data_IF_247739609773
#
_entry.id   IF_247739609773
#
_cell.length_a   1.000
_cell.length_b   1.000
_cell.length_c   1.000
_cell.angle_alpha   90.00
_cell.angle_beta   90.00
_cell.angle_gamma   90.00
#
_symmetry.space_group_name_H-M   'P 1'
#
loop_
_entity.id
_entity.type
_entity.pdbx_description
1 polymer ?
#
# COMPACT_ATOMS: atom_id res chain seq x y z
N UNK A 1 -13.59 -25.38 -14.03
CA UNK A 1 -13.09 -25.00 -12.75
C UNK A 1 -13.23 -23.66 -12.31
N UNK A 2 -14.18 -23.44 -11.12
CA UNK A 2 -14.37 -21.98 -10.96
C UNK A 2 -12.90 -21.74 -10.13
N UNK A 3 -13.42 -20.57 -9.74
CA UNK A 3 -12.26 -19.58 -8.79
C UNK A 3 -11.79 -20.26 -7.42
N UNK A 4 -11.19 -21.62 -8.00
CA UNK A 4 -10.54 -22.59 -6.29
C UNK A 4 -9.60 -21.43 -5.80
N UNK A 5 -9.98 -21.36 -4.36
CA UNK A 5 -8.93 -21.14 -3.38
C UNK A 5 -8.69 -22.64 -3.11
N UNK A 6 -7.84 -22.56 -2.08
CA UNK A 6 -7.26 -23.72 -1.24
C UNK A 6 -8.23 -24.15 0.03
N UNK A 7 -9.10 -22.77 0.28
CA UNK A 7 -10.45 -22.93 1.46
C UNK A 7 -11.61 -23.32 0.17
N UNK A 8 -11.74 -24.01 -1.14
CA UNK A 8 -13.11 -23.95 -1.66
C UNK A 8 -13.31 -22.77 -3.01
N UNK A 9 -14.32 -22.85 -2.94
CA UNK A 9 -14.92 -21.64 -4.43
C UNK A 9 -15.27 -20.38 -3.73
N UNK A 10 -14.22 -19.53 -3.77
CA UNK A 10 -14.61 -17.89 -3.50
C UNK A 10 -15.98 -17.32 -3.15
N UNK A 11 -17.06 -17.99 -3.78
CA UNK A 11 -18.30 -17.92 -3.47
C UNK A 11 -19.13 -19.11 -2.17
N UNK A 12 -18.20 -19.91 -2.04
CA UNK A 12 -18.69 -20.90 -0.80
C UNK A 12 -17.71 -20.60 0.80
N UNK A 13 -17.02 -19.43 0.46
CA UNK A 13 -16.40 -19.22 1.68
C UNK A 13 -17.74 -18.48 2.62
N UNK A 14 -17.71 -19.05 3.75
CA UNK A 14 -18.08 -18.06 5.54
C UNK A 14 -17.49 -16.69 5.70
N UNK A 15 -18.07 -15.83 5.57
CA UNK A 15 -17.55 -14.54 5.77
C UNK A 15 -17.91 -13.94 7.21
N UNK A 16 -18.28 -14.88 7.80
CA UNK A 16 -18.91 -15.06 9.52
C UNK A 16 -17.73 -15.48 10.00
N UNK A 17 -17.20 -16.25 9.35
CA UNK A 17 -16.17 -17.22 9.86
C UNK A 17 -14.86 -15.86 10.27
N UNK A 18 -14.71 -16.50 11.64
CA UNK A 18 -13.18 -15.63 11.93
C UNK A 18 -11.67 -16.15 12.00
N UNK A 19 -11.71 -17.42 12.43
CA UNK A 19 -10.98 -18.27 12.29
C UNK A 19 -10.42 -18.57 10.53
N UNK A 20 -11.44 -18.87 9.84
CA UNK A 20 -11.40 -18.88 8.18
C UNK A 20 -10.50 -17.53 7.85
N UNK A 21 -11.19 -16.39 8.30
CA UNK A 21 -10.71 -15.67 7.75
C UNK A 21 -8.72 -15.18 8.44
N UNK A 22 -9.13 -15.61 9.49
CA UNK A 22 -7.49 -15.98 10.03
C UNK A 22 -6.44 -16.76 9.26
N UNK A 23 -6.76 -17.62 9.07
CA UNK A 23 -6.00 -18.53 8.22
C UNK A 23 -5.61 -18.02 6.81
N UNK A 24 -7.04 -17.47 5.77
CA UNK A 24 -6.21 -17.01 5.01
C UNK A 24 -5.33 -15.65 5.10
N UNK A 25 -5.28 -15.03 5.84
CA UNK A 25 -4.50 -14.08 6.19
C UNK A 25 -2.99 -14.54 6.89
N UNK A 26 -2.89 -15.40 6.97
CA UNK A 26 -1.81 -16.14 7.38
C UNK A 26 -1.29 -16.46 6.31
N UNK A 27 -1.54 -16.82 5.40
CA UNK A 27 -0.86 -17.34 3.95
C UNK A 27 -0.02 -16.43 3.61
N UNK A 28 -0.11 -15.21 4.02
CA UNK A 28 0.82 -13.65 3.88
C UNK A 28 2.07 -13.99 4.23
N UNK A 29 2.89 -13.41 4.32
CA UNK A 29 4.26 -13.29 4.95
C UNK A 29 3.62 -12.19 5.88
N UNK A 30 4.09 -11.81 7.36
CA UNK A 30 3.96 -11.32 8.39
C UNK A 30 4.42 -9.84 8.09
N UNK A 31 5.20 -9.43 6.95
CA UNK A 31 5.04 -8.10 6.53
C UNK A 31 3.73 -7.91 6.16
N UNK A 32 3.10 -8.18 5.50
CA UNK A 32 2.11 -7.72 4.44
C UNK A 32 1.03 -7.33 5.68
N UNK A 33 0.90 -8.25 6.31
CA UNK A 33 -0.07 -7.67 8.08
C UNK A 33 0.00 -6.84 8.88
N UNK A 34 1.84 -6.44 8.75
CA UNK A 34 2.29 -5.25 9.37
C UNK A 34 1.98 -4.32 8.82
N UNK A 35 2.17 -4.27 7.28
CA UNK A 35 1.68 -3.07 6.21
C UNK A 35 0.31 -2.48 6.33
N UNK A 36 -0.61 -3.57 6.56
CA UNK A 36 -1.83 -3.34 6.95
C UNK A 36 -2.01 -2.34 7.89
N UNK A 37 -1.04 -3.05 9.03
CA UNK A 37 -1.67 -2.14 10.42
C UNK A 37 -0.95 -0.71 10.47
N UNK A 38 0.52 -0.52 9.29
CA UNK A 38 0.69 0.82 9.32
C UNK A 38 -0.69 1.76 8.33
N UNK A 39 -0.81 0.70 7.30
CA UNK A 39 -2.09 1.95 6.27
C UNK A 39 -3.28 2.06 7.44
N UNK A 40 -3.75 1.38 8.25
CA UNK A 40 -4.67 2.04 9.37
C UNK A 40 -4.05 2.75 9.88
N UNK A 41 -2.83 2.96 10.42
CA UNK A 41 -2.24 4.30 11.28
C UNK A 41 -2.18 5.38 10.54
N UNK A 42 -1.90 5.58 8.96
CA UNK A 42 -2.61 6.48 8.04
C UNK A 42 -3.72 6.69 7.55
N UNK A 43 -5.10 5.72 7.76
CA UNK A 43 -6.12 6.33 7.36
C UNK A 43 -6.49 6.99 8.52
N UNK A 44 -6.37 6.47 10.17
CA UNK A 44 -6.29 7.61 11.18
C UNK A 44 -6.37 9.30 10.76
N UNK A 45 -4.85 9.22 10.34
CA UNK A 45 -4.72 10.49 10.49
C UNK A 45 -5.74 11.15 8.84
N UNK A 46 -5.77 10.58 8.00
CA UNK A 46 -6.45 11.12 7.21
C UNK A 46 -8.16 11.33 6.83
N UNK A 47 -8.46 10.36 8.14
CA UNK A 47 -9.97 10.46 8.02
C UNK A 47 -10.29 12.13 9.12
N UNK A 48 -8.78 12.29 9.83
CA UNK A 48 -8.77 13.30 10.49
C UNK A 48 -9.02 14.69 9.78
N UNK A 49 -7.60 14.54 8.87
CA UNK A 49 -7.29 15.47 7.61
C UNK A 49 -8.90 15.66 6.80
N UNK A 50 -9.52 14.38 6.34
CA UNK A 50 -10.94 15.03 5.42
C UNK A 50 -11.69 15.49 6.54
N UNK A 51 -11.78 15.45 7.90
CA UNK A 51 -12.98 15.81 8.80
C UNK A 51 -12.62 17.51 8.92
N UNK A 52 -11.35 17.91 8.90
CA UNK A 52 -10.94 19.38 8.97
C UNK A 52 -11.09 19.95 8.05
N UNK A 53 -10.62 19.32 6.93
CA UNK A 53 -10.77 19.99 4.68
C UNK A 53 -12.40 20.09 4.61
N UNK A 54 -13.22 19.91 5.47
CA UNK A 54 -14.84 20.16 5.53
C UNK A 54 -15.52 19.47 4.57
N UNK A 55 -14.82 18.49 3.81
CA UNK A 55 -14.86 17.06 2.58
C UNK A 55 -14.40 17.67 1.76
N UNK A 56 -13.17 18.97 1.44
CA UNK A 56 -11.86 19.13 0.62
C UNK A 56 -11.38 18.09 0.23
N UNK A 57 -10.86 16.79 1.05
CA UNK A 57 -10.17 15.84 1.21
C UNK A 57 -11.23 14.69 1.13
N UNK A 58 -11.04 13.45 0.33
CA UNK A 58 -12.05 12.19 0.45
C UNK A 58 -10.85 10.71 -0.16
N UNK A 59 -11.53 9.97 0.80
CA UNK A 59 -10.52 8.91 0.59
C UNK A 59 -11.52 8.35 -0.28
N UNK A 60 -10.64 7.62 -1.36
CA UNK A 60 -11.76 7.01 -2.46
C UNK A 60 -11.44 5.02 -1.94
N UNK A 61 -12.84 5.24 -1.88
CA UNK A 61 -12.94 3.00 -1.16
C UNK A 61 -12.76 2.53 -2.43
N UNK A 62 -11.41 2.09 -2.50
CA UNK A 62 -11.40 1.09 -3.65
C UNK A 62 -9.95 0.04 -3.63
N UNK A 63 -9.90 -0.57 -4.26
CA UNK A 63 -8.22 -1.32 -4.70
C UNK A 63 -8.31 -1.48 -6.25
N UNK A 64 -6.65 -1.01 -6.22
CA UNK A 64 -6.05 -1.45 -7.24
C UNK A 64 -4.91 -1.87 -7.63
N UNK A 65 -5.03 -2.78 -8.27
CA UNK A 65 -3.62 -3.72 -8.76
C UNK A 65 -3.10 -3.49 -10.32
N UNK A 66 -1.99 -3.59 -10.29
CA UNK A 66 -1.26 -2.96 -11.64
C UNK A 66 -0.41 -4.34 -11.70
N UNK A 67 -0.54 -4.88 -12.64
CA UNK A 67 0.36 -5.99 -13.55
C UNK A 67 0.69 -5.92 -14.75
N UNK A 68 2.10 -6.38 -15.05
CA UNK A 68 2.86 -6.44 -15.80
C UNK A 68 2.20 -7.26 -16.91
N UNK A 69 1.57 -6.94 -17.96
CA UNK A 69 0.73 -7.53 -19.70
C UNK A 69 2.22 -8.29 -19.99
N UNK A 70 1.46 -9.76 -19.93
CA UNK A 70 2.17 -10.69 -20.69
C UNK A 70 2.44 -10.26 -22.07
N UNK A 71 1.92 -9.73 -22.72
CA UNK A 71 2.52 -9.80 -24.13
C UNK A 71 3.40 -8.40 -24.06
N UNK A 72 4.13 -8.46 -24.81
CA UNK A 72 5.58 -7.88 -25.53
C UNK A 72 4.91 -6.44 -26.00
N UNK A 73 4.95 -5.54 -25.34
CA UNK A 73 5.06 -4.24 -26.36
C UNK A 73 3.22 -4.00 -26.32
N UNK A 74 2.20 -4.09 -25.16
CA UNK A 74 1.36 -4.03 -24.54
C UNK A 74 0.99 -3.21 -22.83
N UNK A 75 0.72 -2.36 -22.76
CA UNK A 75 0.83 -1.41 -21.77
C UNK A 75 -0.14 -2.09 -20.67
N UNK A 76 0.86 -2.16 -19.41
CA UNK A 76 0.48 -2.75 -18.32
C UNK A 76 -1.12 -2.70 -18.23
N UNK A 77 -1.52 -3.38 -17.24
CA UNK A 77 -2.92 -3.99 -17.23
C UNK A 77 -3.47 -3.09 -15.69
N UNK A 78 -4.71 -2.54 -15.25
CA UNK A 78 -5.04 -2.11 -13.88
C UNK A 78 -6.63 -2.92 -13.96
N UNK A 79 -6.21 -3.70 -12.70
CA UNK A 79 -7.74 -4.21 -12.10
C UNK A 79 -8.18 -3.27 -10.85
N UNK A 80 -9.66 -2.54 -11.11
CA UNK A 80 -10.10 -1.53 -10.14
C UNK A 80 -11.23 -2.18 -9.51
N UNK A 81 -11.22 -2.19 -7.99
CA UNK A 81 -12.16 -2.55 -7.44
C UNK A 81 -13.16 -1.72 -6.90
N UNK A 82 -13.68 -1.02 -6.94
CA UNK A 82 -14.61 -0.30 -6.38
C UNK A 82 -15.64 -0.83 -5.68
N UNK A 83 -15.64 -0.02 -4.38
CA UNK A 83 -16.71 -0.83 -3.06
C UNK A 83 -17.97 -0.43 -3.01
N UNK A 84 -18.18 1.03 -3.94
CA UNK A 84 -19.28 1.58 -3.72
C UNK A 84 -19.40 2.84 -4.65
N UNK A 85 -20.21 3.79 -5.15
CA UNK A 85 -20.27 4.83 -5.89
C UNK A 85 -19.67 5.58 -4.94
N UNK A 86 -18.71 6.21 -5.31
CA UNK A 86 -18.35 7.99 -4.87
C UNK A 86 -17.73 9.09 -5.90
N UNK A 87 -17.90 9.59 -5.59
CA UNK A 87 -17.40 10.83 -6.56
C UNK A 87 -15.79 10.95 -6.86
N UNK A 88 -15.59 10.96 -8.09
CA UNK A 88 -13.52 10.75 -8.38
C UNK A 88 -13.43 9.73 -8.80
N UNK A 89 -14.25 8.46 -8.82
CA UNK A 89 -14.10 7.33 -9.27
C UNK A 89 -13.85 7.22 -10.57
N UNK A 90 -14.78 7.77 -11.45
CA UNK A 90 -14.88 7.77 -12.67
C UNK A 90 -13.37 8.41 -13.52
N UNK A 91 -13.24 9.82 -12.57
CA UNK A 91 -12.42 10.69 -12.89
C UNK A 91 -10.98 9.60 -12.75
N UNK A 92 -10.79 8.69 -11.83
CA UNK A 92 -9.41 7.94 -11.56
C UNK A 92 -9.55 6.90 -12.21
N UNK A 93 -10.77 6.03 -13.02
CA UNK A 93 -11.15 5.13 -13.92
C UNK A 93 -10.03 5.56 -15.26
N UNK A 94 -10.46 6.64 -16.02
CA UNK A 94 -10.50 7.49 -16.79
C UNK A 94 -8.74 8.16 -17.14
N UNK A 95 -8.21 8.32 -15.93
CA UNK A 95 -7.06 8.96 -15.54
C UNK A 95 -5.89 7.60 -15.81
N UNK A 96 -6.06 6.52 -15.22
CA UNK A 96 -5.52 5.11 -15.66
C UNK A 96 -5.55 4.84 -16.79
N UNK A 97 -6.93 5.05 -17.85
CA UNK A 97 -6.77 4.52 -19.20
C UNK A 97 -6.01 5.23 -19.83
N UNK A 98 -4.91 6.56 -19.38
CA UNK A 98 -4.50 7.13 -20.40
C UNK A 98 -3.11 6.10 -20.65
N UNK A 99 -2.36 5.35 -19.31
CA UNK A 99 -1.61 4.20 -19.12
C UNK A 99 -1.65 3.06 -19.03
N UNK A 100 -2.58 2.64 -18.68
CA UNK A 100 -2.98 1.19 -18.68
C UNK A 100 -4.18 0.70 -19.21
N UNK A 101 -4.22 -0.45 -19.44
CA UNK A 101 -5.58 -1.49 -20.19
C UNK A 101 -6.15 -1.64 -18.76
N UNK A 102 -7.52 -0.40 -18.64
CA UNK A 102 -7.99 -0.89 -17.12
C UNK A 102 -9.38 -1.46 -17.22
N UNK A 103 -9.21 -2.68 -16.52
CA UNK A 103 -10.74 -3.36 -15.96
C UNK A 103 -11.08 -2.81 -14.92
N UNK A 104 -12.24 -2.69 -14.78
CA UNK A 104 -13.32 -2.58 -13.91
C UNK A 104 -13.32 -3.68 -13.22
N UNK A 105 -13.70 -3.78 -11.90
CA UNK A 105 -14.17 -5.09 -11.47
C UNK A 105 -15.05 -4.91 -10.27
N UNK A 106 -16.22 -5.64 -10.37
CA UNK A 106 -17.36 -5.64 -9.35
C UNK A 106 -17.41 -7.75 -8.46
N UNK A 107 -17.84 -7.06 -7.17
CA UNK A 107 -17.96 -8.39 -6.65
C UNK A 107 -19.81 -8.77 -6.44
N UNK A 108 -20.05 -9.74 -7.65
CA UNK A 108 -21.66 -9.90 -7.59
C UNK A 108 -21.84 -11.35 -6.92
N UNK A 109 -22.99 -11.29 -6.44
CA UNK A 109 -22.90 -12.82 -5.83
C UNK A 109 -21.42 -13.97 -5.16
N UNK A 110 -20.79 -13.08 -4.67
CA UNK A 110 -19.62 -13.42 -4.31
C UNK A 110 -18.31 -13.93 -5.00
N UNK A 111 -18.53 -13.47 -6.62
CA UNK A 111 -17.92 -13.55 -7.43
C UNK A 111 -17.13 -12.93 -8.03
N UNK A 112 -16.00 -12.40 -8.62
CA UNK A 112 -15.21 -11.23 -9.17
C UNK A 112 -15.43 -11.09 -10.59
N UNK A 113 -16.33 -9.98 -11.34
CA UNK A 113 -16.73 -9.90 -12.71
C UNK A 113 -15.92 -9.05 -12.73
N UNK A 114 -15.53 -8.83 -14.34
CA UNK A 114 -14.41 -7.64 -14.56
C UNK A 114 -15.37 -6.59 -16.34
N UNK A 115 -15.14 -5.95 -16.23
CA UNK A 115 -16.05 -5.09 -17.45
C UNK A 115 -14.71 -4.30 -17.83
N UNK A 116 -13.91 -4.17 -18.90
CA UNK A 116 -12.92 -3.25 -19.78
C UNK A 116 -14.01 -2.03 -19.90
N UNK A 117 -12.76 -1.05 -19.27
CA UNK A 117 -13.28 0.13 -19.26
C UNK A 117 -12.62 1.47 -20.40
N UNK A 118 -13.37 1.25 -21.31
CA UNK A 118 -13.34 2.10 -22.07
C UNK A 118 -14.03 3.86 -21.90
N UNK A 119 -13.51 4.82 -22.13
CA UNK A 119 -14.00 6.22 -21.82
C UNK A 119 -15.61 6.10 -22.32
N UNK A 120 -16.01 5.60 -23.17
CA UNK A 120 -17.21 5.40 -24.26
C UNK A 120 -18.22 4.73 -23.77
N UNK A 121 -17.52 3.43 -23.43
CA UNK A 121 -18.27 1.89 -23.23
C UNK A 121 -17.46 1.12 -22.37
N UNK A 122 -18.64 0.50 -21.31
CA UNK A 122 -18.35 -0.72 -20.78
C UNK A 122 -18.11 -1.95 -21.53
N UNK A 123 -17.18 -2.48 -22.07
CA UNK A 123 -17.73 -4.19 -22.40
C UNK A 123 -18.43 -4.92 -21.50
N UNK A 124 -19.25 -6.08 -22.31
CA UNK A 124 -19.64 -6.63 -21.26
C UNK A 124 -19.50 -7.37 -20.36
N UNK A 125 -20.21 -7.39 -19.09
CA UNK A 125 -19.33 -7.96 -17.64
C UNK A 125 -19.13 -9.95 -18.15
N UNK A 126 -17.84 -10.32 -17.40
CA UNK A 126 -17.60 -11.77 -17.56
C UNK A 126 -16.76 -12.06 -16.33
N UNK A 127 -17.21 -13.68 -16.07
CA UNK A 127 -15.84 -13.61 -14.97
C UNK A 127 -14.59 -13.49 -14.70
N UNK A 128 -13.82 -13.05 -13.79
CA UNK A 128 -12.65 -12.82 -13.58
C UNK A 128 -11.81 -13.75 -14.04
N UNK A 129 -11.95 -14.69 -13.24
CA UNK A 129 -11.62 -16.51 -13.96
C UNK A 129 -11.18 -16.61 -15.39
N UNK A 130 -12.15 -16.27 -16.28
CA UNK A 130 -12.13 -16.57 -17.34
C UNK A 130 -11.19 -15.46 -18.18
N UNK A 131 -11.43 -13.99 -17.93
CA UNK A 131 -10.74 -13.31 -18.14
C UNK A 131 -9.04 -13.18 -17.95
N UNK A 132 -8.89 -13.45 -16.96
CA UNK A 132 -7.24 -13.71 -15.99
C UNK A 132 -6.78 -15.09 -17.01
N UNK A 133 -7.25 -16.15 -17.34
CA UNK A 133 -6.79 -17.19 -18.08
C UNK A 133 -6.62 -16.47 -19.71
N UNK A 134 -7.44 -15.70 -20.19
CA UNK A 134 -7.04 -15.47 -21.84
C UNK A 134 -6.42 -14.12 -21.73
N UNK A 135 -5.95 -13.39 -21.08
CA UNK A 135 -5.23 -12.76 -20.80
C UNK A 135 -3.74 -12.52 -20.32
N UNK A 136 -3.53 -13.64 -19.07
CA UNK A 136 -2.71 -13.71 -18.39
C UNK A 136 -1.79 -15.11 -18.77
N UNK A 137 -1.12 -15.42 -17.52
CA UNK A 137 -0.01 -16.63 -18.28
C UNK A 137 -0.88 -17.81 -17.87
N UNK A 138 0.27 -18.77 -17.63
CA UNK A 138 -0.83 -20.32 -17.30
C UNK A 138 0.12 -20.32 -15.53
N UNK A 139 -0.84 -20.63 -14.82
CA UNK A 139 -0.97 -19.86 -12.89
C UNK A 139 -0.15 -20.39 -12.55
N UNK A 140 0.82 -20.01 -11.75
CA UNK A 140 1.61 -20.29 -10.58
C UNK A 140 1.17 -19.79 -9.20
N UNK A 141 0.80 -20.51 -8.03
CA UNK A 141 0.56 -20.07 -6.88
C UNK A 141 1.62 -20.56 -6.20
N UNK A 142 2.06 -19.21 -5.71
CA UNK A 142 3.29 -19.00 -4.72
C UNK A 142 3.02 -19.24 -3.26
N UNK A 143 3.45 -20.30 -2.66
CA UNK A 143 3.75 -20.44 -1.15
C UNK A 143 5.15 -19.72 -0.86
N UNK A 144 4.33 -19.03 0.51
CA UNK A 144 5.51 -18.33 1.09
C UNK A 144 6.21 -18.85 1.72
N UNK A 145 7.90 -18.81 1.51
CA UNK A 145 9.14 -19.94 1.83
C UNK A 145 8.82 -19.72 3.57
N UNK A 146 9.17 -21.04 4.12
CA UNK A 146 8.70 -21.50 5.39
C UNK A 146 10.21 -20.72 6.24
N UNK A 147 11.00 -20.41 5.78
CA UNK A 147 12.33 -19.53 6.63
C UNK A 147 11.75 -18.15 6.30
N UNK A 148 10.88 -17.94 5.87
CA UNK A 148 10.80 -16.05 6.28
C UNK A 148 9.08 -16.06 6.63
N UNK A 149 8.37 -16.97 6.70
CA UNK A 149 7.70 -16.86 7.59
C UNK A 149 7.49 -16.37 8.94
N UNK A 150 6.64 -16.01 10.00
CA UNK A 150 6.86 -16.05 10.68
C UNK A 150 5.32 -15.59 11.79
N UNK A 151 4.98 -16.85 12.26
CA UNK A 151 3.58 -16.74 13.24
C UNK A 151 3.36 -16.18 14.33
N UNK A 152 4.52 -15.71 15.02
CA UNK A 152 4.07 -15.22 16.11
C UNK A 152 3.90 -13.62 15.59
N UNK A 153 4.57 -13.26 14.48
CA UNK A 153 4.51 -11.86 13.89
C UNK A 153 2.98 -11.68 13.07
N UNK A 154 2.81 -13.05 12.38
CA UNK A 154 1.22 -13.08 11.83
C UNK A 154 0.19 -13.04 12.68
N UNK A 155 -0.14 -13.67 14.10
CA UNK A 155 -0.76 -13.50 15.06
C UNK A 155 -0.84 -12.23 15.67
N UNK A 156 0.62 -11.69 16.01
CA UNK A 156 0.20 -10.74 16.71
C UNK A 156 -0.09 -8.73 16.17
N UNK A 157 -0.13 -8.91 14.43
CA UNK A 157 -0.32 -8.19 13.68
C UNK A 157 -2.08 -8.63 13.59
N UNK A 158 -2.73 -9.94 13.39
CA UNK A 158 -3.92 -9.94 13.55
C UNK A 158 -4.58 -9.81 14.33
N UNK A 159 -4.51 -10.49 15.34
CA UNK A 159 -5.20 -10.57 17.02
C UNK A 159 -4.64 -9.64 17.77
N UNK A 160 -3.38 -9.14 17.80
CA UNK A 160 -3.55 -7.72 18.54
C UNK A 160 -3.59 -7.03 18.08
N UNK A 161 -3.78 -6.50 16.95
CA UNK A 161 -4.74 -5.24 15.81
C UNK A 161 -5.80 -5.24 15.59
N UNK A 162 -5.36 -6.16 14.00
CA UNK A 162 -6.87 -6.12 13.31
C UNK A 162 -7.78 -6.13 13.17
N UNK A 163 -7.78 -8.08 14.77
CA UNK A 163 -9.04 -7.96 14.75
C UNK A 163 -9.80 -7.26 16.21
N UNK A 164 -9.66 -6.33 16.74
CA UNK A 164 -9.86 -5.35 17.45
C UNK A 164 -10.20 -4.21 16.88
N UNK A 165 -9.45 -3.76 16.23
CA UNK A 165 -9.93 -2.73 15.25
C UNK A 165 -11.04 -2.48 14.54
N UNK A 166 -11.39 -3.92 13.84
CA UNK A 166 -12.10 -4.10 12.57
C UNK A 166 -13.15 -5.02 13.57
N UNK A 167 -14.76 -4.48 12.89
CA UNK A 167 -15.69 -6.19 12.83
C UNK A 167 -15.24 -7.14 12.10
N UNK A 168 -16.16 -8.30 12.44
CA UNK A 168 -15.54 -9.39 11.16
C UNK A 168 -15.70 -9.17 9.82
N UNK A 169 -17.29 -8.36 9.32
CA UNK A 169 -17.55 -7.90 8.61
C UNK A 169 -16.42 -6.89 7.90
N UNK A 170 -15.36 -6.02 8.58
CA UNK A 170 -14.80 -5.28 8.15
C UNK A 170 -13.33 -6.05 7.59
N UNK A 171 -13.16 -7.27 8.71
CA UNK A 171 -12.19 -7.87 8.17
C UNK A 171 -12.13 -8.50 6.80
N UNK A 172 -13.57 -9.16 6.58
CA UNK A 172 -13.42 -9.58 5.60
C UNK A 172 -13.32 -8.72 4.62
N UNK A 173 -14.21 -7.47 4.15
CA UNK A 173 -14.15 -7.06 3.34
C UNK A 173 -13.08 -6.25 2.80
N UNK A 174 -12.29 -5.79 3.75
CA UNK A 174 -11.17 -4.99 3.98
C UNK A 174 -10.05 -5.51 4.00
N UNK A 175 -9.61 -6.84 4.21
CA UNK A 175 -8.42 -7.68 4.21
C UNK A 175 -8.80 -8.20 3.77
N UNK A 176 -9.69 -9.71 3.94
CA UNK A 176 -9.19 -11.16 3.40
C UNK A 176 -10.31 -11.02 1.73
N UNK A 177 -10.82 -10.23 1.50
CA UNK A 177 -11.15 -10.77 -0.11
C UNK A 177 -10.16 -9.62 -0.86
N UNK A 178 -9.57 -8.45 -0.26
CA UNK A 178 -8.65 -7.66 -1.18
C UNK A 178 -7.34 -9.16 -0.96
N UNK A 179 -6.93 -10.02 -0.58
CA UNK A 179 -6.06 -10.97 -0.30
C UNK A 179 -6.34 -11.67 -0.93
N UNK A 180 -7.40 -12.62 -0.63
CA UNK A 180 -8.25 -13.17 -1.76
C UNK A 180 -8.15 -13.01 -3.52
N UNK A 181 -8.78 -12.02 -3.87
CA UNK A 181 -8.11 -11.42 -4.91
C UNK A 181 -6.82 -11.18 -5.61
N UNK A 182 -6.19 -10.70 -4.87
CA UNK A 182 -4.53 -10.40 -5.47
C UNK A 182 -3.71 -11.63 -5.33
N UNK A 183 -3.51 -12.46 -4.16
CA UNK A 183 -3.01 -14.11 -4.36
C UNK A 183 -3.57 -15.16 -4.88
N UNK A 184 -5.07 -15.19 -5.09
CA UNK A 184 -5.43 -16.39 -6.23
C UNK A 184 -5.77 -15.83 -7.67
N UNK A 185 -6.77 -14.97 -7.38
CA UNK A 185 -7.05 -14.51 -9.13
C UNK A 185 -6.25 -13.76 -9.68
N UNK A 186 -5.45 -12.58 -9.25
CA UNK A 186 -4.47 -12.27 -10.73
C UNK A 186 -2.93 -12.76 -9.82
N UNK A 187 -2.24 -12.41 -8.71
CA UNK A 187 -0.41 -12.81 -8.91
C UNK A 187 -0.38 -14.27 -9.44
N UNK A 188 -1.06 -15.34 -9.59
CA UNK A 188 -1.05 -16.90 -9.93
C UNK A 188 -0.60 -16.18 -11.45
N UNK A 189 -1.70 -15.42 -12.02
CA UNK A 189 -1.54 -14.98 -13.38
C UNK A 189 -0.87 -14.54 -14.61
N UNK A 190 -0.25 -13.50 -13.50
CA UNK A 190 0.66 -12.16 -13.43
C UNK A 190 1.88 -12.25 -13.26
N UNK A 191 2.99 -11.36 -13.68
CA UNK A 191 4.39 -11.10 -13.15
C UNK A 191 4.55 -9.47 -12.73
N UNK A 192 4.76 -9.53 -11.49
CA UNK A 192 5.21 -7.94 -10.80
C UNK A 192 3.69 -7.36 -10.77
N UNK A 193 3.25 -7.95 -9.84
CA UNK A 193 1.78 -7.03 -8.99
C UNK A 193 2.22 -6.14 -7.99
N UNK A 194 1.27 -5.58 -8.49
CA UNK A 194 1.53 -4.11 -7.39
C UNK A 194 0.41 -3.68 -7.20
N UNK A 195 0.02 -3.42 -5.85
CA UNK A 195 -1.27 -3.03 -5.71
C UNK A 195 -0.55 -1.72 -4.88
N UNK A 196 -1.77 -0.74 -5.18
CA UNK A 196 -1.74 0.74 -4.91
C UNK A 196 -1.99 1.28 -3.49
N UNK A 197 -1.25 1.77 -2.69
CA UNK A 197 -2.10 1.84 -1.22
C UNK A 197 -3.46 2.49 -0.76
N UNK A 198 -3.27 3.70 -1.52
CA UNK A 198 -4.19 4.76 -0.94
C UNK A 198 -4.51 5.78 -2.34
N UNK A 199 -6.11 5.72 -3.12
CA UNK A 199 -5.74 7.24 -3.88
C UNK A 199 -7.09 7.95 -2.75
N UNK A 200 -7.27 8.72 -3.31
CA UNK A 200 -7.88 10.19 -2.66
C UNK A 200 -8.16 11.42 -3.48
N UNK A 201 -9.18 11.95 -3.81
CA UNK A 201 -9.66 13.48 -4.26
C UNK A 201 -9.32 14.22 -3.22
N UNK A 202 -8.75 15.53 -3.54
CA UNK A 202 -8.41 16.51 -2.94
C UNK A 202 -8.56 17.49 -4.00
N UNK A 203 -9.74 18.73 -3.47
CA UNK A 203 -10.18 19.53 -4.50
C UNK A 203 -9.54 19.53 -6.11
N UNK A 204 -10.52 18.48 -6.62
CA UNK A 204 -10.72 18.35 -7.93
C UNK A 204 -9.28 17.61 -8.43
N UNK A 205 -8.00 17.17 -7.78
CA UNK A 205 -6.60 16.26 -7.66
C UNK A 205 -6.73 14.76 -7.08
N UNK A 206 -6.67 13.71 -8.26
CA UNK A 206 -6.35 12.69 -7.78
C UNK A 206 -5.15 12.56 -7.08
N UNK A 207 -4.88 11.88 -6.31
CA UNK A 207 -3.29 11.62 -5.67
C UNK A 207 -3.63 10.09 -5.48
N UNK A 208 -2.51 9.29 -5.37
CA UNK A 208 -1.78 8.24 -5.47
C UNK A 208 -0.88 8.50 -4.13
N UNK A 209 -1.12 7.38 -2.69
CA UNK A 209 -0.32 8.14 -1.40
C UNK A 209 -0.16 6.53 -1.24
N UNK A 210 1.67 6.76 -1.33
CA UNK A 210 2.38 5.35 -1.32
C UNK A 210 2.89 5.49 0.52
N UNK A 211 2.83 4.65 1.41
CA UNK A 211 2.78 4.79 2.57
C UNK A 211 3.50 3.63 3.27
N UNK A 212 4.77 4.47 3.52
CA UNK A 212 5.27 3.07 4.48
C UNK A 212 5.77 3.18 6.35
N UNK A 213 6.59 2.39 6.64
CA UNK A 213 6.98 2.36 7.34
C UNK A 213 8.26 2.11 7.89
N UNK A 214 9.26 2.82 8.13
CA UNK A 214 11.18 2.53 8.05
C UNK A 214 11.32 3.45 8.72
N UNK A 215 12.79 3.10 8.92
CA UNK A 215 14.32 3.65 9.62
C UNK A 215 14.98 4.22 8.68
N UNK A 216 15.60 5.42 8.30
CA UNK A 216 16.58 5.83 7.75
C UNK A 216 17.92 5.02 7.59
N UNK A 217 18.63 4.64 6.46
CA UNK A 217 19.55 3.41 6.38
C UNK A 217 21.24 4.05 6.74
N UNK A 218 22.26 3.32 7.39
CA UNK A 218 23.25 3.86 7.45
C UNK A 218 23.53 5.02 8.65
N UNK A 219 23.68 6.25 8.38
CA UNK A 219 24.49 7.53 9.18
C UNK A 219 22.90 8.09 9.58
N UNK A 220 21.65 7.39 9.27
CA UNK A 220 20.16 8.20 9.16
C UNK A 220 19.82 9.05 8.23
N UNK A 221 20.52 9.21 7.11
CA UNK A 221 20.01 10.11 6.10
C UNK A 221 19.47 10.13 4.90
N UNK A 222 19.27 8.57 4.66
CA UNK A 222 18.93 8.53 3.62
C UNK A 222 17.56 7.35 3.86
N UNK A 223 16.52 6.70 3.07
CA UNK A 223 15.43 5.98 3.01
C UNK A 223 15.74 5.41 1.28
N UNK A 224 15.57 3.87 1.42
CA UNK A 224 15.56 3.20 0.09
C UNK A 224 14.05 3.66 -0.29
N UNK A 225 13.95 3.54 -2.00
CA UNK A 225 12.45 3.72 -2.80
C UNK A 225 13.46 2.69 -3.75
N UNK A 226 11.50 1.31 -3.64
CA UNK A 226 12.40 0.35 -4.71
C UNK A 226 12.00 1.09 -5.94
N UNK A 227 12.97 0.45 -7.09
CA UNK A 227 12.12 0.66 -8.29
C UNK A 227 11.57 0.21 -9.21
N UNK A 228 10.76 -0.37 -8.41
CA UNK A 228 9.32 -0.72 -9.08
C UNK A 228 8.62 0.47 -8.27
N UNK A 229 8.66 0.80 -7.21
CA UNK A 229 7.53 1.79 -6.39
C UNK A 229 7.77 3.26 -7.24
N UNK A 230 9.18 3.23 -7.83
CA UNK A 230 9.23 4.75 -8.38
C UNK A 230 8.71 4.96 -9.86
N UNK A 231 8.73 3.79 -10.58
CA UNK A 231 8.12 3.59 -11.55
C UNK A 231 6.47 3.25 -11.93
N UNK A 232 6.12 3.14 -10.62
CA UNK A 232 4.41 3.37 -10.16
C UNK A 232 4.01 4.49 -10.13
N UNK A 233 5.11 5.23 -9.14
CA UNK A 233 5.17 6.39 -8.98
C UNK A 233 5.03 7.79 -10.43
N UNK A 234 6.02 7.36 -11.36
CA UNK A 234 6.06 7.69 -12.76
C UNK A 234 4.54 7.34 -13.56
N UNK A 235 4.28 6.18 -13.40
CA UNK A 235 3.01 5.97 -14.05
C UNK A 235 1.78 6.83 -13.58
N UNK A 236 1.82 7.24 -12.85
CA UNK A 236 0.29 7.71 -11.49
C UNK A 236 0.79 8.69 -12.50
N UNK A 237 2.19 10.03 -12.11
CA UNK A 237 2.15 11.03 -12.70
C UNK A 237 1.54 11.10 -14.60
N UNK A 238 1.93 10.17 -15.00
CA UNK A 238 1.78 10.01 -16.37
C UNK A 238 0.09 10.04 -16.95
N UNK A 239 -0.52 9.61 -15.85
CA UNK A 239 -1.37 9.45 -16.16
C UNK A 239 -2.68 10.73 -15.41
N UNK A 240 -1.89 11.93 -14.98
CA UNK A 240 -2.11 13.06 -14.52
C UNK A 240 -2.74 12.87 -13.35
N UNK A 241 -2.30 11.99 -12.25
CA UNK A 241 -2.10 11.59 -10.51
C UNK A 241 -1.05 12.29 -10.01
N UNK A 242 -1.40 12.85 -8.83
CA UNK A 242 -0.30 13.69 -8.11
C UNK A 242 0.08 12.47 -6.95
N UNK A 243 1.26 12.04 -6.94
CA UNK A 243 1.96 10.66 -6.52
C UNK A 243 2.79 11.76 -4.96
N UNK A 244 2.66 10.76 -3.95
CA UNK A 244 2.90 11.07 -2.51
C UNK A 244 3.57 10.28 -2.01
N UNK A 245 4.90 10.04 -2.04
CA UNK A 245 5.89 8.97 -0.90
C UNK A 245 5.48 9.48 0.78
N UNK A 246 4.68 9.14 1.30
CA UNK A 246 4.68 9.16 3.05
C UNK A 246 4.92 8.03 3.96
N UNK A 247 5.73 8.25 4.83
CA UNK A 247 6.84 7.48 5.95
C UNK A 247 6.91 7.79 7.03
N UNK A 248 5.96 6.84 7.87
CA UNK A 248 6.12 6.86 9.42
C UNK A 248 7.50 6.57 9.62
N UNK A 249 7.96 7.18 10.24
CA UNK A 249 9.44 7.09 10.97
C UNK A 249 9.89 6.01 12.14
N UNK A 250 10.34 4.86 12.22
CA UNK A 250 10.63 4.73 13.11
C UNK A 250 11.22 4.99 14.64
N UNK A 251 10.94 5.16 15.87
CA UNK A 251 12.11 6.01 16.48
C UNK A 251 12.89 4.90 17.31
N UNK A 252 12.86 4.08 16.72
CA UNK A 252 14.33 3.03 17.16
C UNK A 252 14.95 2.42 15.48
N UNK A 253 16.06 2.10 15.35
CA UNK A 253 16.95 1.76 14.01
C UNK A 253 16.74 0.33 14.32
N UNK A 254 15.90 -0.75 14.31
CA UNK A 254 15.56 -2.12 14.53
C UNK A 254 14.69 -2.47 13.45
N UNK A 255 15.27 -3.52 13.07
CA UNK A 255 14.18 -4.60 12.32
C UNK A 255 13.27 -4.86 12.84
N UNK A 256 13.81 -5.42 14.14
CA UNK A 256 12.81 -6.14 15.03
C UNK A 256 11.68 -4.92 15.60
N UNK A 257 12.00 -4.43 15.38
CA UNK A 257 10.24 -3.44 16.23
C UNK A 257 9.60 -3.30 15.45
N UNK A 258 8.35 -3.98 15.82
CA UNK A 258 7.12 -3.98 15.10
C UNK A 258 6.41 -2.36 14.71
N UNK A 259 5.25 -2.41 13.87
CA UNK A 259 4.33 -1.21 14.35
C UNK A 259 3.22 -1.68 15.12
N UNK A 260 3.33 -2.65 15.69
CA UNK A 260 2.22 -2.54 16.77
C UNK A 260 2.48 -1.30 18.19
N UNK A 261 4.09 -1.04 18.42
CA UNK A 261 4.27 0.21 19.34
C UNK A 261 3.11 1.45 18.80
N UNK A 262 2.66 1.47 17.72
CA UNK A 262 2.10 2.67 17.44
C UNK A 262 0.68 3.00 18.36
N UNK A 263 0.18 1.92 18.72
CA UNK A 263 -1.03 1.57 19.30
C UNK A 263 -0.99 1.54 20.83
N UNK A 264 -0.04 0.68 21.10
CA UNK A 264 0.39 0.05 22.22
C UNK A 264 1.50 0.58 22.79
N UNK A 265 2.22 1.54 22.28
CA UNK A 265 3.55 2.30 23.51
C UNK A 265 3.43 3.40 23.14
N UNK A 266 3.22 4.03 24.35
CA UNK A 266 2.59 5.65 23.56
C UNK A 266 3.59 6.25 24.01
N UNK A 267 5.11 6.38 24.61
CA UNK A 267 6.59 6.85 24.49
C UNK A 267 7.02 6.68 22.92
N UNK A 268 7.07 5.33 22.27
CA UNK A 268 7.45 5.29 21.23
C UNK A 268 6.60 6.12 20.15
N UNK A 269 5.61 5.95 20.74
CA UNK A 269 4.34 6.68 19.13
C UNK A 269 4.29 8.16 19.33
N UNK A 270 4.68 8.62 20.35
CA UNK A 270 4.91 9.97 20.22
C UNK A 270 6.67 10.58 19.49
N UNK A 271 7.21 10.00 19.13
CA UNK A 271 8.35 9.56 18.77
C UNK A 271 8.41 9.52 17.23
N UNK A 272 7.33 8.52 16.74
CA UNK A 272 7.47 8.52 15.75
C UNK A 272 7.48 9.71 14.75
N UNK A 273 8.34 10.09 13.98
CA UNK A 273 8.35 11.15 12.88
C UNK A 273 7.19 10.65 11.57
N UNK A 274 6.40 11.53 11.17
CA UNK A 274 5.54 11.57 9.82
C UNK A 274 5.98 12.50 9.33
N UNK A 275 6.80 12.02 7.87
CA UNK A 275 7.08 13.34 7.02
C UNK A 275 7.28 12.62 4.98
N UNK A 276 6.71 13.34 4.53
CA UNK A 276 5.85 13.27 3.35
C UNK A 276 6.84 14.51 2.42
N UNK A 277 6.54 13.63 1.06
CA UNK A 277 6.50 14.33 -0.55
C UNK A 277 6.15 14.03 -2.04
N UNK A 278 5.63 15.01 -2.37
CA UNK A 278 5.21 14.75 -3.03
C UNK A 278 6.01 14.90 -4.49
N UNK A 279 5.87 13.75 -5.27
CA UNK A 279 7.16 13.01 -6.13
C UNK A 279 6.54 13.74 -7.77
N UNK A 280 6.70 15.08 -7.84
CA UNK A 280 6.55 15.39 -9.21
C UNK A 280 7.79 15.04 -10.13
N UNK A 281 7.23 14.89 -11.34
CA UNK A 281 8.05 14.45 -12.75
C UNK A 281 9.50 14.66 -12.39
N UNK A 282 9.66 15.98 -12.37
CA UNK A 282 11.21 16.38 -11.88
C UNK A 282 12.12 15.74 -10.82
N UNK A 283 10.98 15.76 -9.78
CA UNK A 283 11.60 14.80 -8.76
C UNK A 283 11.85 13.20 -9.38
N UNK A 284 11.30 12.58 -9.01
CA UNK A 284 11.32 11.56 -10.55
C UNK A 284 12.53 10.98 -11.46
N UNK A 285 12.57 11.75 -12.17
CA UNK A 285 13.53 11.84 -13.11
C UNK A 285 15.12 12.04 -12.70
N UNK A 286 15.12 13.18 -11.46
CA UNK A 286 16.39 13.06 -10.26
C UNK A 286 16.90 12.32 -10.06
N UNK A 287 15.80 11.38 -9.52
CA UNK A 287 15.89 9.76 -8.28
C UNK A 287 15.96 8.72 -9.71
N UNK A 288 15.64 8.68 -10.80
CA UNK A 288 15.58 7.68 -11.83
C UNK A 288 17.62 7.79 -12.26
N UNK A 289 17.61 8.97 -12.08
CA UNK A 289 19.07 9.37 -12.53
C UNK A 289 20.55 8.53 -11.53
N UNK A 290 19.87 8.37 -10.18
CA UNK A 290 20.82 8.03 -9.11
C UNK A 290 21.20 6.33 -9.11
N UNK A 291 22.76 5.96 -8.79
CA UNK A 291 22.81 4.87 -9.07
C UNK A 291 21.58 3.97 -8.04
N UNK A 292 21.55 2.71 -9.03
CA UNK A 292 20.60 1.52 -8.52
C UNK A 292 21.67 0.36 -7.92
N UNK A 293 21.22 0.12 -6.38
CA UNK A 293 21.26 -0.67 -5.28
C UNK A 293 20.68 -1.45 -5.19
N UNK A 294 20.96 -2.75 -4.95
CA UNK A 294 20.26 -4.33 -4.31
C UNK A 294 19.97 -3.94 -3.01
N UNK A 295 18.77 -4.77 -2.96
CA UNK A 295 17.97 -4.61 -1.33
C UNK A 295 18.77 -5.91 -0.71
N UNK A 296 18.48 -6.55 0.70
CA UNK A 296 18.72 -7.89 0.93
C UNK A 296 17.55 -8.88 0.13
N UNK A 297 17.61 -10.04 0.70
CA UNK A 297 16.79 -11.16 0.27
C UNK A 297 15.25 -10.93 0.97
N UNK A 298 15.37 -10.68 2.36
CA UNK A 298 14.39 -10.13 3.59
C UNK A 298 13.08 -9.22 3.42
N UNK A 299 13.89 -8.60 1.97
CA UNK A 299 12.78 -7.47 1.45
C UNK A 299 11.89 -8.24 0.21
N UNK A 300 11.86 -8.86 -0.61
CA UNK A 300 10.94 -9.75 -1.33
C UNK A 300 10.31 -10.11 -0.59
N UNK A 301 8.90 -10.14 -1.10
CA UNK A 301 7.40 -10.36 -0.51
C UNK A 301 7.72 -12.03 -0.39
N UNK A 302 8.55 -12.88 -1.32
CA UNK A 302 8.65 -14.44 -0.79
C UNK A 302 9.56 -14.56 -0.47
N UNK A 303 10.59 -13.87 -0.15
CA UNK A 303 11.85 -14.07 0.58
C UNK A 303 12.96 -14.63 -0.92
N UNK A 304 12.29 -14.73 -1.83
CA UNK A 304 13.28 -14.86 -3.30
C UNK A 304 13.82 -13.92 -4.11
N UNK A 305 15.09 -13.75 -3.65
CA UNK A 305 15.64 -12.41 -4.55
C UNK A 305 16.26 -11.49 -4.25
N UNK A 306 16.56 -10.41 -5.07
CA UNK A 306 16.50 -8.82 -4.31
C UNK A 306 15.87 -7.80 -5.29
N UNK A 307 15.66 -7.19 -4.73
CA UNK A 307 14.88 -5.91 -5.54
C UNK A 307 15.82 -4.48 -5.68
N UNK A 308 16.15 -4.17 -6.99
CA UNK A 308 16.91 -2.71 -7.23
C UNK A 308 16.02 -1.35 -5.97
N UNK A 309 17.01 -0.88 -5.37
CA UNK A 309 16.29 0.18 -4.48
C UNK A 309 16.99 1.63 -5.18
N UNK A 310 16.61 2.80 -4.72
CA UNK A 310 17.40 4.49 -5.11
C UNK A 310 17.27 4.67 -3.82
N UNK A 311 18.25 5.65 -3.67
CA UNK A 311 18.40 6.29 -2.02
C UNK A 311 17.97 7.42 -2.06
N UNK A 312 17.03 7.85 -1.24
CA UNK A 312 16.33 9.39 -0.95
C UNK A 312 17.11 9.86 0.27
N UNK A 313 17.52 10.87 0.30
CA UNK A 313 17.83 11.85 1.36
C UNK A 313 16.87 12.28 2.19
N UNK A 314 16.61 12.23 3.36
CA UNK A 314 15.87 12.86 4.72
C UNK A 314 15.38 14.21 3.86
N UNK A 315 15.72 15.08 3.34
CA UNK A 315 15.95 16.31 3.23
C UNK A 315 14.96 16.56 2.05
N UNK A 316 14.66 15.45 0.96
CA UNK A 316 13.47 16.06 0.29
C UNK A 316 12.64 15.60 0.83
N UNK A 317 11.69 14.87 2.00
CA UNK A 317 11.18 15.05 2.63
C UNK A 317 10.47 15.97 3.27
N UNK A 318 9.26 16.77 3.37
CA UNK A 318 8.50 17.36 4.04
C UNK A 318 8.28 17.13 5.34
N UNK A 319 8.58 18.09 7.07
CA UNK A 319 8.22 17.55 7.88
C UNK A 319 6.36 17.61 8.02
N UNK A 320 5.56 16.40 8.69
CA UNK A 320 4.51 16.67 8.77
C UNK A 320 4.07 16.51 10.53
N UNK A 321 4.94 15.80 10.94
CA UNK A 321 4.85 16.18 12.58
C UNK A 321 5.59 14.66 13.41
N UNK A 322 4.40 14.63 14.31
CA UNK A 322 4.94 13.05 14.65
C UNK A 322 3.69 12.39 15.05
N UNK A 323 3.41 11.13 15.07
CA UNK A 323 2.44 10.46 14.74
C UNK A 323 1.26 10.51 16.32
N UNK A 324 2.42 10.29 17.56
CA UNK A 324 1.73 11.07 18.43
C UNK A 324 0.75 12.31 19.06
N UNK A 325 1.14 13.08 18.27
CA UNK A 325 0.82 14.60 18.14
C UNK A 325 -0.74 14.45 17.79
N UNK A 326 -1.89 14.73 18.44
CA UNK A 326 -3.08 14.96 18.28
C UNK A 326 -3.81 14.81 16.76
N UNK A 327 -4.49 14.38 16.07
CA UNK A 327 -4.49 14.53 14.89
C UNK A 327 -5.16 15.83 14.46
N UNK A 328 -5.23 16.95 14.96
CA UNK A 328 -5.19 18.41 15.33
C UNK A 328 -3.80 19.19 14.51
N UNK A 329 -2.69 18.58 14.71
CA UNK A 329 -1.46 18.99 14.32
C UNK A 329 -0.69 18.70 12.98
N UNK A 330 -1.02 17.18 13.37
CA UNK A 330 -0.68 16.35 11.47
C UNK A 330 -1.66 17.15 10.44
N UNK A 331 -3.09 16.84 10.45
CA UNK A 331 -3.59 16.95 9.70
C UNK A 331 -3.79 18.03 8.78
N UNK A 332 -3.52 19.59 8.92
CA UNK A 332 -2.97 20.75 8.63
C UNK A 332 -1.77 21.00 7.64
N UNK A 333 -1.06 19.90 8.28
CA UNK A 333 0.41 19.65 7.61
C UNK A 333 0.12 18.59 6.16
N UNK A 334 -0.79 18.07 6.47
CA UNK A 334 -0.89 16.75 5.14
C UNK A 334 -1.93 17.71 4.34
N UNK A 335 -2.73 18.44 4.83
CA UNK A 335 -3.59 19.36 4.00
C UNK A 335 -2.98 20.69 3.01
N UNK A 336 -1.69 20.99 3.90
CA UNK A 336 -0.78 21.78 3.46
C UNK A 336 0.18 21.16 2.24
N UNK A 337 0.50 19.91 2.03
CA UNK A 337 1.46 19.23 1.18
C UNK A 337 0.35 18.58 -0.11
N UNK A 338 -0.64 18.37 0.25
CA UNK A 338 -1.72 18.08 -1.30
C UNK A 338 -2.45 19.10 -1.77
N UNK A 339 -2.26 20.28 -1.20
CA UNK A 339 -2.16 21.73 -1.84
C UNK A 339 -0.87 22.42 -1.86
N UNK A 340 0.44 21.45 -2.32
CA UNK A 340 1.30 21.40 -2.93
C UNK A 340 2.45 23.01 -2.14
N UNK A 341 1.94 23.13 -0.96
CA UNK A 341 2.25 24.46 0.02
C UNK A 341 3.69 24.26 0.62
N UNK A 342 4.45 25.02 0.82
CA UNK A 342 6.12 24.85 1.16
C UNK A 342 5.76 24.65 3.09
N UNK A 343 6.53 23.09 2.56
CA UNK A 343 6.84 22.50 4.26
C UNK A 343 8.47 22.86 4.83
N UNK A 344 8.25 23.17 6.15
CA UNK A 344 9.26 22.41 6.73
C UNK A 344 10.30 21.06 6.08
N UNK A 345 11.36 21.53 5.93
CA UNK A 345 11.81 20.03 5.01
C UNK A 345 12.50 19.00 6.35
N UNK A 346 11.89 17.63 6.43
CA UNK A 346 12.62 16.76 7.23
C UNK A 346 14.45 17.32 7.22
N UNK A 347 15.16 16.94 8.52
CA UNK A 347 16.60 16.66 8.23
C UNK A 347 16.48 15.27 9.33
N UNK A 348 18.12 14.97 9.01
CA UNK A 348 18.79 14.30 9.83
C UNK A 348 18.80 14.23 10.95
N UNK A 349 18.88 15.67 11.43
CA UNK A 349 19.23 15.67 13.38
C UNK A 349 18.01 15.61 13.54
N UNK A 350 16.59 15.98 13.26
CA UNK A 350 15.26 16.38 13.65
C UNK A 350 14.81 15.12 13.89
N UNK A 351 15.12 13.99 13.02
CA UNK A 351 15.12 12.66 13.22
C UNK A 351 15.63 11.87 14.06
N UNK A 352 17.27 11.86 14.68
CA UNK A 352 17.71 12.01 15.53
C UNK A 352 17.30 11.96 16.58
N UNK A 353 17.02 13.58 17.09
CA UNK A 353 15.99 13.84 18.37
C UNK A 353 14.85 13.50 18.92
N UNK A 354 14.46 12.97 17.42
CA UNK A 354 13.60 11.83 17.78
C UNK A 354 13.71 10.71 18.37
N UNK A 355 14.46 9.87 17.50
CA UNK A 355 15.40 8.55 17.83
C UNK A 355 15.39 8.43 19.34
N UNK A 356 14.93 7.24 19.84
CA UNK A 356 15.36 6.54 20.90
C UNK A 356 16.75 5.79 20.67
N UNK A 357 17.42 6.09 21.50
CA UNK A 357 19.07 5.40 21.63
C UNK A 357 18.36 4.14 22.21
N UNK A 358 18.61 3.18 21.41
CA UNK A 358 18.27 1.30 21.50
C UNK A 358 18.87 1.18 22.78
N UNK A 359 18.56 1.17 23.89
CA UNK A 359 18.83 0.29 25.53
C UNK A 359 20.26 -0.44 24.54
N UNK A 360 21.22 0.06 24.63
CA UNK A 360 22.34 -1.30 24.79
C UNK A 360 22.52 -2.41 25.21
N UNK A 361 21.97 -3.55 25.17
CA UNK A 361 22.06 -4.82 25.37
C UNK A 361 23.49 -4.68 26.29
N UNK A 362 23.01 -5.28 27.57
CA UNK A 362 24.70 -5.53 28.22
C UNK A 362 25.37 -6.53 27.58
N UNK A 363 26.52 -6.26 27.13
CA UNK A 363 27.55 -7.28 26.56
C UNK A 363 27.75 -8.33 27.61
N UNK A 364 27.09 -9.31 27.72
CA UNK A 364 27.28 -11.21 28.16
C UNK A 364 28.58 -11.60 27.77
#
# INVERSE_FOLDING_TARGET
MMDETPWGTFSSLDRTDRDLAHEILKWDKHQVLEGMVVERAFDQMFEHAATESNGGLQLLDLETFVVKSPTAGSPPVAFVWLRGTQPGQRRYLDALAKVFTVYHLELINDDFHASLWDSKHLTPRRPLADLVRDIGRKPRYQAVAPDVKNEVRQNTAIWGFLAEALSTEQIWTQLVIPRLLVNFLLQPFFIGTWNLDRICLFREELWMLELKHKFPMGSGDNFGLNDGELRMMRFMSDAGLRPAHMIIVKPVRDITVKPMYLFNNRQLRERAAVIGVEMTRQKIDLIERKPLRKSAKHTTITGTGTVGFRELPVSIFSRLGTYGEEGQKISPEILKLLSGQKLEQASGGWLAELAQVAPTAPRK
#
